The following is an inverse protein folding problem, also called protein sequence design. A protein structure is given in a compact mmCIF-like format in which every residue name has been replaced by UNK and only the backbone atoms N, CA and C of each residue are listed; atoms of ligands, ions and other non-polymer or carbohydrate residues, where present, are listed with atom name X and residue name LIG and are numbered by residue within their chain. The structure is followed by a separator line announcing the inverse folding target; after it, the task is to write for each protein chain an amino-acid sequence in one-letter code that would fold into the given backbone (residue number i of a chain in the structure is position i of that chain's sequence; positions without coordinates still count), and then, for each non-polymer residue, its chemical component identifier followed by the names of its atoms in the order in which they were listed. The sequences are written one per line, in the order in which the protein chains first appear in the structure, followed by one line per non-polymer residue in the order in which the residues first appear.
data_IF_056255316589
#
_entry.id   IF_056255316589
#
_cell.length_a   1.000
_cell.length_b   1.000
_cell.length_c   1.000
_cell.angle_alpha   90.00
_cell.angle_beta   90.00
_cell.angle_gamma   90.00
#
_symmetry.space_group_name_H-M   'P 1'
#
loop_
_entity.id
_entity.type
_entity.pdbx_description
1 polymer ?
#
# COMPACT_ATOMS: atom_id res chain seq x y z
N UNK A 1 -15.03 13.21 6.24
CA UNK A 1 -14.65 13.08 7.60
C UNK A 1 -13.22 13.88 7.20
N UNK A 2 -12.65 14.82 8.57
CA UNK A 2 -12.04 15.68 8.67
C UNK A 2 -10.91 14.95 9.49
N UNK A 3 -9.58 14.35 8.63
CA UNK A 3 -8.65 13.34 9.28
C UNK A 3 -8.12 14.42 10.41
N UNK A 4 -7.51 13.62 11.95
CA UNK A 4 -6.98 14.46 12.75
C UNK A 4 -6.03 15.47 12.48
N UNK A 5 -5.76 16.31 12.49
CA UNK A 5 -4.53 17.16 12.34
C UNK A 5 -3.02 16.12 12.91
N UNK A 6 -2.25 15.86 12.53
CA UNK A 6 -1.08 14.97 12.77
C UNK A 6 -0.46 15.30 14.11
N UNK A 7 -0.01 14.76 15.29
CA UNK A 7 0.70 15.69 16.19
C UNK A 7 2.08 16.06 15.70
N UNK A 8 2.38 17.21 16.56
CA UNK A 8 3.75 18.10 16.19
C UNK A 8 4.87 17.37 17.01
N UNK A 9 4.78 16.68 18.00
CA UNK A 9 5.31 16.13 18.90
C UNK A 9 6.78 15.08 17.78
N UNK A 10 7.56 14.61 17.84
CA UNK A 10 8.54 14.01 17.03
C UNK A 10 8.05 12.78 17.15
N UNK A 11 7.88 12.25 18.51
CA UNK A 11 7.72 10.93 18.73
C UNK A 11 6.31 10.36 18.66
N UNK A 12 5.32 11.40 19.06
CA UNK A 12 4.05 11.24 18.61
C UNK A 12 3.58 11.02 17.02
N UNK A 13 4.36 11.53 16.06
CA UNK A 13 4.20 11.79 14.97
C UNK A 13 4.62 10.47 14.03
N UNK A 14 5.62 9.82 14.83
CA UNK A 14 6.47 8.37 14.73
C UNK A 14 5.14 7.53 14.21
N UNK A 15 4.86 7.53 15.82
CA UNK A 15 3.80 6.61 16.23
C UNK A 15 2.25 6.65 15.28
N UNK A 16 1.96 8.10 15.49
CA UNK A 16 0.61 8.31 14.66
C UNK A 16 1.20 7.51 12.95
N UNK A 17 2.48 8.09 12.20
CA UNK A 17 2.94 7.10 11.03
C UNK A 17 2.56 5.70 10.82
N UNK A 18 3.29 5.04 11.93
CA UNK A 18 2.96 3.97 11.58
C UNK A 18 1.86 3.36 11.69
N UNK A 19 0.55 3.92 12.80
CA UNK A 19 -0.31 3.51 13.20
C UNK A 19 -1.36 3.57 11.94
N UNK A 20 -1.03 4.79 11.43
CA UNK A 20 -2.22 5.61 10.30
C UNK A 20 -2.07 5.48 8.99
N UNK A 21 -0.47 4.79 8.72
CA UNK A 21 -0.19 4.63 7.36
C UNK A 21 0.37 3.20 6.90
N UNK A 22 1.57 2.89 7.83
CA UNK A 22 2.55 1.85 7.69
C UNK A 22 1.53 0.45 7.96
N UNK A 23 0.88 0.35 9.26
CA UNK A 23 -0.33 -0.24 9.39
C UNK A 23 -1.16 -0.35 8.14
N UNK A 24 -2.09 0.59 7.46
CA UNK A 24 -2.49 0.58 6.32
C UNK A 24 -2.17 0.17 5.31
N UNK A 25 -0.81 0.75 4.69
CA UNK A 25 -0.69 0.13 3.49
C UNK A 25 -0.16 -1.75 3.45
N UNK A 26 1.04 -1.86 4.72
CA UNK A 26 0.76 -3.86 4.90
C UNK A 26 -0.75 -4.31 4.96
N UNK A 27 -1.76 -3.57 5.16
CA UNK A 27 -3.01 -4.43 5.12
C UNK A 27 -3.38 -3.81 3.60
N UNK A 28 -3.57 -2.98 3.23
CA UNK A 28 -3.99 -2.88 1.69
C UNK A 28 -3.54 -3.09 0.58
N UNK A 29 -2.27 -3.16 0.74
CA UNK A 29 -1.45 -3.50 -0.75
C UNK A 29 -1.13 -4.65 -1.21
N UNK A 30 -1.62 -5.82 -0.62
CA UNK A 30 -1.44 -7.63 -0.68
C UNK A 30 -2.91 -7.61 -0.63
N UNK A 31 -4.09 -7.08 -0.33
CA UNK A 31 -5.38 -6.82 -1.10
C UNK A 31 -5.39 -6.45 -2.26
N UNK A 32 -5.09 -5.12 -3.35
CA UNK A 32 -5.18 -4.50 -4.36
C UNK A 32 -4.29 -5.51 -5.16
N UNK A 33 -3.12 -6.27 -4.73
CA UNK A 33 -2.19 -6.89 -5.42
C UNK A 33 -3.32 -7.89 -5.75
N UNK A 34 -3.98 -8.97 -5.29
CA UNK A 34 -4.84 -9.92 -5.23
C UNK A 34 -5.84 -9.44 -6.29
N UNK A 35 -6.74 -8.11 -6.12
CA UNK A 35 -7.51 -7.77 -6.84
C UNK A 35 -7.27 -7.25 -8.36
N UNK A 36 -6.06 -6.62 -8.20
CA UNK A 36 -5.61 -6.72 -9.80
C UNK A 36 -4.87 -8.09 -10.53
N UNK A 37 -4.72 -8.81 -9.89
CA UNK A 37 -4.26 -10.32 -10.74
C UNK A 37 -6.00 -11.16 -11.36
N UNK A 38 -6.93 -10.63 -10.27
CA UNK A 38 -8.13 -11.18 -10.47
C UNK A 38 -8.67 -10.21 -12.03
N UNK A 39 -8.46 -8.83 -12.13
CA UNK A 39 -8.81 -7.56 -13.32
C UNK A 39 -7.95 -8.20 -14.37
N UNK A 40 -6.47 -8.41 -14.54
CA UNK A 40 -6.00 -8.64 -15.60
C UNK A 40 -6.41 -10.50 -15.74
N UNK A 41 -6.57 -11.64 -15.11
CA UNK A 41 -6.88 -12.34 -15.67
C UNK A 41 -8.14 -12.67 -16.59
N UNK A 42 -9.17 -11.90 -15.34
CA UNK A 42 -10.16 -12.04 -16.34
C UNK A 42 -10.46 -11.23 -17.61
N UNK A 43 -9.94 -10.19 -17.44
CA UNK A 43 -9.82 -9.14 -18.64
C UNK A 43 -8.74 -9.18 -19.78
N UNK A 44 -8.08 -10.63 -19.55
CA UNK A 44 -7.01 -10.96 -20.40
C UNK A 44 -7.50 -10.59 -21.84
N UNK A 45 -6.51 -10.03 -22.52
CA UNK A 45 -6.85 -9.57 -23.97
C UNK A 45 -7.13 -8.45 -24.28
N UNK A 46 -8.18 -7.41 -23.37
CA UNK A 46 -8.74 -6.04 -23.79
C UNK A 46 -7.67 -5.32 -23.37
N UNK A 47 -8.12 -3.97 -24.51
CA UNK A 47 -7.19 -2.87 -24.77
C UNK A 47 -6.46 -2.34 -23.46
N UNK A 48 -8.14 -2.03 -22.83
CA UNK A 48 -7.95 -1.47 -21.32
C UNK A 48 -7.59 -1.96 -19.73
N UNK A 49 -6.90 -3.28 -20.24
CA UNK A 49 -6.72 -4.28 -18.88
C UNK A 49 -5.31 -3.71 -18.79
N UNK A 50 -5.91 -2.81 -17.33
CA UNK A 50 -4.48 -2.57 -16.31
C UNK A 50 -3.14 -4.04 -16.37
N UNK A 51 -2.52 -3.86 -17.30
CA UNK A 51 -1.50 -5.22 -17.29
C UNK A 51 -0.35 -4.42 -16.55
N UNK A 52 0.60 -5.62 -15.83
CA UNK A 52 1.56 -5.30 -15.01
C UNK A 52 0.85 -4.70 -13.60
N UNK A 53 0.17 -4.16 -13.45
CA UNK A 53 -0.28 -3.42 -12.01
C UNK A 53 0.05 -4.66 -10.93
N UNK A 54 -0.77 -5.76 -11.08
CA UNK A 54 -0.41 -6.66 -10.24
C UNK A 54 0.65 -6.77 -9.84
N UNK A 55 1.95 -7.35 -10.65
CA UNK A 55 3.19 -7.34 -10.69
C UNK A 55 4.06 -6.09 -10.32
N UNK A 56 3.64 -4.69 -10.16
CA UNK A 56 3.88 -3.58 -9.70
C UNK A 56 3.37 -3.69 -8.12
N UNK A 57 2.57 -3.77 -7.76
CA UNK A 57 2.03 -3.68 -6.30
C UNK A 57 2.75 -5.05 -5.46
N UNK A 58 2.97 -6.46 -6.18
CA UNK A 58 3.89 -7.04 -5.50
C UNK A 58 4.79 -6.65 -4.97
N UNK A 59 5.99 -5.81 -6.15
CA UNK A 59 7.06 -5.27 -5.70
C UNK A 59 7.37 -3.96 -4.79
N UNK A 60 5.97 -3.68 -4.67
CA UNK A 60 5.69 -2.56 -3.80
C UNK A 60 5.32 -3.14 -2.66
N UNK A 61 4.92 -3.96 -1.95
CA UNK A 61 4.74 -4.38 -0.61
C UNK A 61 6.40 -4.88 -0.28
N UNK A 62 6.80 -5.78 -1.00
CA UNK A 62 8.12 -5.70 -0.65
C UNK A 62 9.34 -4.65 -0.63
N UNK A 63 9.37 -3.67 -1.00
CA UNK A 63 10.15 -1.90 -1.13
C UNK A 63 9.38 -1.55 0.15
N UNK A 64 8.09 -1.17 0.20
CA UNK A 64 7.26 -0.69 1.01
C UNK A 64 7.52 -1.28 2.50
N UNK A 65 7.57 -2.79 2.78
CA UNK A 65 7.92 -2.94 3.81
C UNK A 65 9.50 -2.97 4.55
N UNK A 66 10.50 -2.87 3.39
CA UNK A 66 11.46 -2.92 3.90
C UNK A 66 11.94 -1.67 4.02
N UNK A 67 11.36 -0.84 3.60
CA UNK A 67 11.57 0.96 4.28
C UNK A 67 10.85 1.28 5.13
N UNK A 68 9.49 1.29 5.67
CA UNK A 68 9.15 0.92 7.13
C UNK A 68 9.79 0.46 7.84
N UNK A 69 10.48 -0.65 7.98
CA UNK A 69 11.32 -1.10 8.89
C UNK A 69 12.17 -0.40 9.26
N UNK A 70 12.58 0.18 8.44
CA UNK A 70 13.87 1.26 8.84
C UNK A 70 13.98 2.54 9.49
N UNK A 71 12.56 3.18 9.60
CA UNK A 71 11.95 3.70 9.37
C UNK A 71 11.74 3.64 11.18
N UNK A 72 10.74 1.98 11.50
CA UNK A 72 10.32 2.04 12.94
C UNK A 72 11.68 1.76 13.68
#
# INVERSE_FOLDING_TARGET
MTKPLPPQDPSELTSFIETEYHAKHRAQLPELATLSEKVEAVHAGQTDVPAGLADLLHRMIGDLEVHMKKEE
#
